data_IF_156446338977
#
_entry.id   IF_156446338977
#
_cell.length_a   1.000
_cell.length_b   1.000
_cell.length_c   1.000
_cell.angle_alpha   90.00
_cell.angle_beta   90.00
_cell.angle_gamma   90.00
#
_symmetry.space_group_name_H-M   'P 1'
#
loop_
_entity.id
_entity.type
_entity.pdbx_description
1 polymer ?
#
# COMPACT_ATOMS: atom_id res chain seq x y z
N UNK A 1 11.86 7.99 8.62
CA UNK A 1 12.10 9.33 9.12
C UNK A 1 11.34 9.40 10.72
N UNK A 2 10.39 9.59 10.45
CA UNK A 2 9.09 9.47 12.01
C UNK A 2 9.83 8.30 13.27
N UNK A 3 9.95 7.10 13.10
CA UNK A 3 10.72 6.24 13.97
C UNK A 3 12.06 6.72 14.29
N UNK A 4 12.95 7.92 13.21
CA UNK A 4 14.34 8.42 13.91
C UNK A 4 14.16 9.35 14.69
N UNK A 5 12.97 10.31 14.30
CA UNK A 5 12.70 11.10 15.20
C UNK A 5 11.90 10.67 16.74
N UNK A 6 11.43 9.68 16.82
CA UNK A 6 11.07 9.38 17.83
C UNK A 6 12.22 8.58 18.50
N UNK A 7 13.68 7.94 18.08
CA UNK A 7 14.73 7.84 18.82
C UNK A 7 15.27 8.62 19.16
N UNK A 8 15.42 9.80 18.50
CA UNK A 8 15.77 10.94 19.25
C UNK A 8 15.15 11.57 19.94
N UNK A 9 13.80 11.54 20.73
CA UNK A 9 13.20 11.94 21.71
C UNK A 9 13.34 10.88 22.82
N UNK A 10 13.28 9.79 22.77
CA UNK A 10 13.76 8.02 23.19
C UNK A 10 15.27 8.99 23.88
N UNK A 11 16.51 9.23 23.40
CA UNK A 11 17.32 9.58 23.91
C UNK A 11 17.30 10.96 25.05
N UNK A 12 16.58 12.25 24.58
CA UNK A 12 16.91 12.80 25.11
C UNK A 12 16.01 12.76 26.36
N UNK A 13 14.69 11.60 26.53
CA UNK A 13 14.13 11.72 28.00
C UNK A 13 14.33 9.91 28.67
N UNK A 14 15.20 9.39 27.83
CA UNK A 14 16.10 8.10 28.89
C UNK A 14 17.53 7.94 28.23
N UNK A 15 18.24 9.13 28.72
CA UNK A 15 19.64 9.04 28.74
C UNK A 15 20.40 8.01 29.34
N UNK A 16 19.64 7.27 30.18
CA UNK A 16 19.93 6.56 30.89
C UNK A 16 20.21 4.72 30.01
N UNK A 17 19.61 4.38 28.75
CA UNK A 17 19.61 3.48 28.13
C UNK A 17 19.30 4.06 26.49
N UNK A 18 20.58 4.61 25.70
CA UNK A 18 20.19 5.26 24.90
C UNK A 18 20.23 4.46 23.36
N UNK A 19 20.31 3.28 23.79
CA UNK A 19 21.11 1.96 22.73
C UNK A 19 19.92 0.75 22.88
N UNK A 20 18.91 1.22 23.83
CA UNK A 20 17.83 0.15 24.20
C UNK A 20 16.90 0.71 23.20
N UNK A 21 16.95 0.70 21.52
CA UNK A 21 15.61 1.40 21.44
C UNK A 21 14.60 0.31 20.49
N UNK A 22 14.65 -1.08 20.73
CA UNK A 22 14.16 -2.04 20.44
C UNK A 22 12.86 -2.17 21.03
N UNK A 23 11.83 -1.51 20.46
CA UNK A 23 10.54 -2.05 21.50
C UNK A 23 10.24 -0.65 22.26
N UNK A 24 11.29 0.56 21.91
CA UNK A 24 10.83 2.11 22.49
C UNK A 24 9.95 2.59 22.14
N UNK A 25 8.52 2.76 23.45
CA UNK A 25 7.50 3.28 22.61
C UNK A 25 7.34 4.64 21.94
N UNK A 26 8.35 5.60 21.98
CA UNK A 26 8.75 6.52 21.70
C UNK A 26 9.16 6.20 19.87
N UNK A 27 9.61 5.27 19.13
CA UNK A 27 10.21 4.84 17.64
C UNK A 27 9.17 4.71 17.42
N UNK A 28 7.90 3.78 18.44
CA UNK A 28 6.80 2.82 17.21
C UNK A 28 5.85 4.66 17.33
N UNK A 29 5.61 5.48 18.16
CA UNK A 29 4.58 6.62 18.07
C UNK A 29 5.21 7.19 16.79
N UNK A 30 6.98 7.27 16.75
CA UNK A 30 6.95 8.23 15.04
C UNK A 30 6.85 7.93 14.22
N UNK A 31 6.90 6.40 14.60
CA UNK A 31 6.46 5.52 13.19
C UNK A 31 5.29 5.82 12.18
N UNK A 32 4.42 5.39 13.53
CA UNK A 32 2.88 6.07 13.46
C UNK A 32 2.14 6.57 12.69
N UNK A 33 2.95 8.25 13.32
CA UNK A 33 2.58 9.04 13.05
C UNK A 33 3.75 9.86 11.73
N UNK A 34 4.33 9.38 10.70
CA UNK A 34 5.06 9.13 9.74
C UNK A 34 4.03 8.49 8.88
N UNK A 35 2.97 7.52 9.40
CA UNK A 35 1.97 6.80 8.28
C UNK A 35 0.93 7.77 8.78
N UNK A 36 0.36 8.58 9.70
CA UNK A 36 -0.39 8.82 9.54
C UNK A 36 -0.30 10.50 8.58
N UNK A 37 0.67 10.97 8.92
CA UNK A 37 1.54 12.22 8.06
C UNK A 37 1.10 11.80 6.89
N UNK A 38 2.17 10.52 6.03
CA UNK A 38 2.10 10.51 4.74
C UNK A 38 0.68 10.15 4.43
N UNK A 39 -0.32 9.22 4.97
CA UNK A 39 -1.51 8.77 4.38
C UNK A 39 -2.68 9.80 4.89
N UNK A 40 -2.19 10.70 5.57
CA UNK A 40 -3.56 11.19 5.74
C UNK A 40 -4.73 10.31 6.76
N UNK A 41 -4.32 9.18 7.04
CA UNK A 41 -4.89 8.38 7.59
C UNK A 41 -4.68 8.17 9.33
N UNK A 42 -4.52 8.41 9.73
CA UNK A 42 -4.65 8.67 11.50
C UNK A 42 -4.77 7.34 12.03
N UNK A 43 -6.08 6.49 12.09
CA UNK A 43 -6.39 5.18 12.70
C UNK A 43 -5.46 4.07 11.88
N UNK A 44 -5.23 3.79 10.68
CA UNK A 44 -4.68 3.02 10.08
C UNK A 44 -3.03 2.95 10.58
N UNK A 45 -2.53 4.39 10.95
CA UNK A 45 -0.93 4.65 11.28
C UNK A 45 -1.07 3.65 12.55
N UNK A 46 -2.21 3.70 13.80
CA UNK A 46 -2.09 3.24 14.81
C UNK A 46 -2.32 1.37 14.41
N UNK A 47 -2.90 1.13 13.48
CA UNK A 47 -3.44 -0.02 13.21
C UNK A 47 -1.84 -0.70 12.66
N UNK A 48 -1.31 -0.09 11.44
CA UNK A 48 0.29 -0.50 11.19
C UNK A 48 0.92 -0.83 12.42
N UNK A 49 0.97 0.11 13.36
CA UNK A 49 1.94 -0.32 14.93
C UNK A 49 1.92 -1.59 15.43
N UNK A 50 0.28 -2.48 15.72
CA UNK A 50 0.36 -3.61 16.28
C UNK A 50 0.68 -4.91 15.22
N UNK A 51 -0.35 -4.77 13.81
CA UNK A 51 -0.07 -5.47 12.77
C UNK A 51 0.50 -6.04 11.96
N UNK A 52 1.28 -4.46 11.64
CA UNK A 52 2.44 -5.21 10.80
C UNK A 52 3.77 -4.61 11.63
N UNK A 53 4.06 -4.04 12.38
CA UNK A 53 5.20 -4.20 13.00
C UNK A 53 5.65 -4.94 14.04
N UNK A 54 4.33 -5.64 14.50
CA UNK A 54 4.04 -6.66 15.51
C UNK A 54 4.41 -6.04 16.78
N UNK A 55 4.37 -4.94 17.48
CA UNK A 55 4.11 -4.10 18.53
C UNK A 55 3.90 -4.68 19.72
N UNK A 56 3.99 -4.12 20.82
CA UNK A 56 3.67 -4.95 22.18
C UNK A 56 2.16 -4.49 22.48
N UNK A 57 1.17 -5.21 23.13
CA UNK A 57 -0.04 -4.19 22.74
C UNK A 57 -0.22 -4.00 24.77
N UNK A 58 0.69 -3.62 25.00
CA UNK A 58 0.14 -2.42 25.98
C UNK A 58 -0.57 -1.42 26.10
N UNK A 59 -1.48 -1.22 26.67
CA UNK A 59 -2.29 0.18 27.22
C UNK A 59 -1.42 1.68 26.79
N UNK A 60 -0.50 1.30 27.70
CA UNK A 60 0.61 2.77 27.27
C UNK A 60 1.13 2.63 25.56
N UNK A 61 1.46 1.92 25.03
CA UNK A 61 1.97 2.17 24.29
C UNK A 61 0.51 2.12 22.93
N UNK A 62 -0.29 2.06 22.85
CA UNK A 62 -1.58 2.10 22.36
C UNK A 62 -2.10 3.41 22.23
N UNK A 63 -2.15 4.19 23.44
CA UNK A 63 -2.08 5.50 23.64
C UNK A 63 -1.21 6.59 23.26
N UNK A 64 0.15 6.07 23.76
CA UNK A 64 0.74 7.12 22.58
C UNK A 64 0.51 6.92 21.39
N UNK A 65 0.48 5.63 20.43
CA UNK A 65 0.47 5.80 19.14
C UNK A 65 -1.11 6.25 18.77
N UNK A 66 -1.90 6.19 19.26
CA UNK A 66 -3.24 7.15 18.95
C UNK A 66 -3.11 8.20 19.13
N UNK A 67 -2.14 9.16 20.26
CA UNK A 67 -2.14 10.39 20.26
C UNK A 67 -1.30 11.17 19.94
N UNK A 68 -0.16 9.94 18.96
CA UNK A 68 0.80 10.77 18.56
C UNK A 68 0.51 10.48 16.62
N UNK A 69 -0.91 9.73 16.34
CA UNK A 69 -1.49 9.46 15.04
C UNK A 69 -2.18 10.72 14.97
N UNK A 70 -3.20 11.49 15.78
CA UNK A 70 -4.11 12.02 16.19
C UNK A 70 -2.66 13.70 16.00
N UNK A 71 -1.84 14.19 16.72
CA UNK A 71 -0.82 15.32 16.78
C UNK A 71 -0.29 15.30 15.29
N UNK A 72 -0.23 14.10 14.34
CA UNK A 72 0.50 14.09 13.20
C UNK A 72 -0.41 14.44 12.22
N UNK A 73 -1.67 14.39 12.62
CA UNK A 73 -2.85 14.33 11.40
C UNK A 73 -3.32 15.82 11.76
N UNK A 74 -3.42 16.54 13.09
CA UNK A 74 -3.81 18.01 13.27
C UNK A 74 -2.32 18.86 12.38
N UNK A 75 -1.85 18.52 12.83
CA UNK A 75 -0.04 19.35 12.50
C UNK A 75 -0.62 19.07 11.20
N UNK A 76 -0.56 18.16 10.37
CA UNK A 76 -0.66 18.20 8.72
C UNK A 76 -1.95 18.89 8.21
N UNK A 77 -2.79 18.48 9.19
CA UNK A 77 -4.15 19.66 8.51
C UNK A 77 -3.88 21.10 9.10
N UNK A 78 -3.06 21.83 10.03
CA UNK A 78 -3.16 23.23 10.23
C UNK A 78 -1.67 23.42 9.43
N UNK A 79 -0.78 22.65 9.31
CA UNK A 79 0.12 23.07 8.36
C UNK A 79 -0.18 23.22 6.64
N UNK A 80 -0.95 22.11 5.85
CA UNK A 80 -1.37 21.94 4.38
C UNK A 80 -2.68 22.44 4.42
N UNK A 81 -3.29 22.43 5.33
CA UNK A 81 -4.94 22.29 4.98
C UNK A 81 -5.51 21.37 3.77
N UNK A 82 -4.94 20.66 3.59
CA UNK A 82 -5.39 19.67 2.54
C UNK A 82 -6.55 18.35 3.13
N UNK A 83 -6.64 17.78 1.86
CA UNK A 83 -8.22 16.93 2.13
C UNK A 83 -7.77 15.69 2.22
N UNK A 84 -8.78 15.05 1.92
CA UNK A 84 -9.03 13.45 1.47
C UNK A 84 -7.41 13.54 0.03
N UNK A 85 -6.78 12.78 0.03
CA UNK A 85 -5.49 12.11 -0.88
C UNK A 85 -6.28 11.09 -2.01
N UNK A 86 -8.14 10.61 -1.75
CA UNK A 86 -7.81 9.60 -3.05
C UNK A 86 -9.97 10.73 -2.73
N UNK A 87 -10.15 11.23 -3.79
CA UNK A 87 -11.67 12.18 -3.68
C UNK A 87 -12.65 11.12 -4.25
N UNK A 88 -12.50 9.93 -3.55
CA UNK A 88 -13.86 8.80 -3.91
C UNK A 88 -15.08 8.56 -2.76
N UNK A 89 -15.12 9.80 -2.44
CA UNK A 89 -16.55 9.64 -1.23
C UNK A 89 -17.59 8.88 -1.77
N UNK A 90 -18.15 9.17 -3.44
CA UNK A 90 -19.18 8.91 -3.58
C UNK A 90 -19.50 7.36 -4.29
N UNK A 91 -18.25 6.41 -4.06
CA UNK A 91 -18.31 5.34 -5.08
C UNK A 91 -19.42 4.56 -3.73
N UNK A 92 -20.39 3.89 -4.63
CA UNK A 92 -21.41 3.04 -3.68
C UNK A 92 -21.03 1.64 -3.50
N UNK A 93 -21.24 0.89 -2.89
CA UNK A 93 -21.33 -0.88 -2.61
C UNK A 93 -21.78 -1.19 -3.67
N UNK A 94 -21.21 -2.27 -4.00
CA UNK A 94 -22.20 -3.34 -4.67
C UNK A 94 -23.42 -3.78 -4.34
N UNK A 95 -24.40 -4.56 -4.96
CA UNK A 95 -25.61 -4.96 -4.43
C UNK A 95 -24.77 -6.19 -3.36
N UNK A 96 -25.70 -6.74 -2.42
CA UNK A 96 -25.21 -7.71 -1.64
C UNK A 96 -25.30 -9.19 -2.69
N UNK A 97 -26.00 -8.97 -4.12
CA UNK A 97 -25.81 -10.49 -5.02
C UNK A 97 -24.67 -9.97 -5.52
N UNK A 98 -23.88 -9.59 -5.96
CA UNK A 98 -22.22 -9.13 -5.82
C UNK A 98 -21.62 -9.51 -5.35
N UNK A 99 -21.37 -9.45 -4.06
CA UNK A 99 -20.49 -9.81 -2.96
C UNK A 99 -19.80 -10.60 -3.37
N UNK A 100 -20.33 -12.13 -3.88
CA UNK A 100 -19.35 -13.19 -4.58
C UNK A 100 -18.32 -12.77 -5.53
N UNK A 101 -18.56 -12.32 -6.13
CA UNK A 101 -17.61 -11.36 -6.80
C UNK A 101 -16.35 -10.85 -6.31
N UNK A 102 -16.60 -9.64 -4.99
CA UNK A 102 -15.77 -9.22 -4.64
C UNK A 102 -14.80 -10.09 -3.91
N UNK A 103 -15.60 -11.58 -3.26
CA UNK A 103 -14.79 -13.20 -2.85
C UNK A 103 -13.98 -12.95 -3.59
N UNK A 104 -14.35 -13.52 -5.03
CA UNK A 104 -13.31 -14.09 -6.04
C UNK A 104 -12.58 -12.99 -6.12
N UNK A 105 -12.42 -11.91 -6.29
CA UNK A 105 -11.32 -11.12 -6.46
C UNK A 105 -10.55 -11.10 -5.36
N UNK A 106 -10.56 -11.01 -4.14
CA UNK A 106 -10.33 -11.55 -2.94
C UNK A 106 -8.97 -12.39 -3.32
N UNK A 107 -9.60 -13.45 -3.77
CA UNK A 107 -9.06 -14.70 -4.27
C UNK A 107 -7.90 -14.80 -5.42
N UNK A 108 -8.25 -13.86 -6.36
CA UNK A 108 -7.38 -13.51 -7.34
C UNK A 108 -6.10 -12.65 -6.88
N UNK A 109 -6.58 -11.59 -6.13
CA UNK A 109 -5.82 -10.87 -5.54
C UNK A 109 -4.90 -11.12 -4.69
N UNK A 110 -5.30 -12.54 -4.00
CA UNK A 110 -4.36 -13.15 -3.21
C UNK A 110 -3.11 -13.74 -3.77
N UNK A 111 -3.25 -14.32 -5.08
CA UNK A 111 -2.67 -15.04 -5.86
C UNK A 111 -1.51 -13.60 -6.46
N UNK A 112 -1.91 -12.80 -7.23
CA UNK A 112 -1.35 -11.54 -7.72
C UNK A 112 -0.56 -10.95 -6.16
N UNK A 113 -1.18 -10.77 -5.28
CA UNK A 113 0.30 -10.91 -4.30
C UNK A 113 0.98 -11.65 -4.37
N UNK A 114 0.98 -12.62 -3.72
CA UNK A 114 2.48 -14.07 -4.21
C UNK A 114 2.89 -13.71 -5.07
N UNK A 115 2.42 -13.65 -6.16
CA UNK A 115 3.26 -13.16 -7.52
C UNK A 115 4.21 -11.84 -7.31
N UNK A 116 3.59 -10.72 -7.13
CA UNK A 116 4.43 -9.48 -6.57
C UNK A 116 5.36 -9.86 -5.60
N UNK A 117 4.98 -10.62 -4.70
CA UNK A 117 6.44 -10.70 -3.90
C UNK A 117 7.43 -11.36 -4.38
N UNK A 118 6.93 -12.46 -5.13
CA UNK A 118 8.10 -13.68 -5.44
C UNK A 118 8.91 -12.72 -6.74
N UNK A 119 8.17 -11.86 -7.34
CA UNK A 119 9.32 -10.73 -8.78
C UNK A 119 10.20 -9.93 -8.00
N UNK A 120 9.30 -9.23 -6.93
CA UNK A 120 10.33 -8.43 -6.06
C UNK A 120 11.84 -8.80 -5.51
N UNK A 121 11.40 -9.91 -4.82
CA UNK A 121 12.38 -10.77 -4.15
C UNK A 121 13.34 -11.33 -4.74
N UNK A 122 12.81 -11.93 -6.03
CA UNK A 122 13.45 -12.92 -7.39
C UNK A 122 14.63 -11.36 -8.17
N UNK A 123 13.85 -10.20 -8.29
CA UNK A 123 14.31 -8.51 -8.83
C UNK A 123 15.72 -8.21 -7.90
N UNK A 124 15.29 -8.45 -6.32
CA UNK A 124 15.95 -7.86 -5.47
C UNK A 124 17.36 -8.90 -5.24
N UNK A 125 17.39 -9.93 -5.72
CA UNK A 125 18.24 -10.92 -5.13
C UNK A 125 19.01 -11.44 -6.68
N UNK A 126 18.60 -10.78 -7.69
CA UNK A 126 19.38 -10.36 -9.24
C UNK A 126 20.26 -8.88 -9.11
N UNK A 127 19.68 -7.98 -8.68
CA UNK A 127 20.28 -6.87 -8.18
C UNK A 127 21.14 -6.76 -7.31
N UNK A 128 20.88 -7.43 -6.34
CA UNK A 128 22.09 -7.79 -5.45
C UNK A 128 23.17 -8.32 -5.93
N UNK A 129 23.25 -9.48 -7.14
CA UNK A 129 24.09 -10.06 -7.38
C UNK A 129 24.79 -9.62 -8.90
N UNK A 130 24.51 -8.51 -9.09
CA UNK A 130 24.69 -7.47 -10.94
C UNK A 130 25.81 -7.20 -10.69
N UNK A 131 27.06 -7.46 -11.53
CA UNK A 131 28.46 -6.83 -11.81
C UNK A 131 28.88 -5.54 -12.58
N UNK A 132 27.37 -5.95 -13.62
CA UNK A 132 27.86 -4.46 -14.71
C UNK A 132 27.50 -3.16 -14.38
N UNK A 133 27.21 -2.99 -13.53
CA UNK A 133 26.85 -1.33 -12.66
C UNK A 133 27.79 -1.37 -11.43
N UNK A 134 28.55 -0.42 -10.93
CA UNK A 134 29.35 -0.48 -9.69
C UNK A 134 28.28 0.40 -8.44
N UNK A 135 28.07 -0.36 -7.20
CA UNK A 135 27.72 -0.08 -6.23
C UNK A 135 27.10 1.67 -6.41
N UNK A 136 28.13 2.19 -6.36
CA UNK A 136 27.73 4.04 -6.15
C UNK A 136 26.99 4.30 -7.97
N UNK A 137 26.96 3.05 -8.81
CA UNK A 137 26.16 4.06 -10.00
C UNK A 137 24.44 3.61 -10.01
N UNK A 138 24.48 2.28 -8.91
CA UNK A 138 22.97 1.60 -9.05
C UNK A 138 21.73 2.31 -8.98
N UNK A 139 21.85 3.63 -8.14
CA UNK A 139 20.96 4.42 -8.23
C UNK A 139 20.61 5.36 -9.59
N UNK A 140 21.67 5.20 -10.79
CA UNK A 140 21.33 5.97 -11.97
C UNK A 140 20.35 5.52 -12.99
N UNK A 141 20.32 4.27 -13.17
CA UNK A 141 19.59 3.66 -14.39
C UNK A 141 18.19 3.68 -13.95
N UNK A 142 17.28 3.44 -12.65
CA UNK A 142 15.96 3.83 -12.38
C UNK A 142 15.82 5.26 -12.23
N UNK A 143 16.85 5.99 -11.90
CA UNK A 143 16.92 7.81 -12.12
C UNK A 143 16.66 8.04 -13.54
N UNK A 144 17.26 7.60 -14.66
CA UNK A 144 17.04 7.58 -16.10
C UNK A 144 15.91 7.42 -16.44
N UNK A 145 15.41 5.64 -16.38
CA UNK A 145 14.14 5.41 -16.42
C UNK A 145 13.38 6.67 -15.96
N UNK A 146 13.32 6.67 -14.65
CA UNK A 146 12.44 7.93 -14.08
C UNK A 146 12.10 9.18 -14.58
N UNK A 147 13.42 9.71 -15.04
CA UNK A 147 13.77 11.06 -15.97
C UNK A 147 12.98 10.64 -17.42
N UNK A 148 12.88 9.48 -18.35
CA UNK A 148 12.45 9.59 -19.16
C UNK A 148 11.00 9.38 -19.45
N UNK A 149 10.64 8.42 -17.92
CA UNK A 149 9.23 8.71 -17.55
C UNK A 149 8.28 10.07 -17.60
N UNK A 150 8.80 10.64 -17.01
CA UNK A 150 8.42 12.06 -16.65
C UNK A 150 8.18 13.13 -18.23
N UNK A 151 9.35 12.73 -18.99
CA UNK A 151 8.61 13.41 -20.52
C UNK A 151 7.89 12.45 -21.09
N UNK A 152 7.51 11.16 -20.81
CA UNK A 152 6.37 10.71 -22.08
C UNK A 152 5.38 10.45 -22.07
N UNK A 153 5.69 9.72 -19.93
CA UNK A 153 4.62 9.04 -19.68
C UNK A 153 4.46 9.80 -18.04
N UNK A 154 4.66 10.73 -17.70
CA UNK A 154 4.52 11.50 -16.35
C UNK A 154 3.18 11.21 -14.93
N UNK A 155 2.32 10.36 -15.42
CA UNK A 155 1.07 9.17 -14.77
C UNK A 155 1.82 8.07 -14.24
N UNK A 156 2.43 7.39 -14.74
CA UNK A 156 3.56 6.25 -14.17
C UNK A 156 4.53 6.48 -13.33
N UNK A 157 4.78 8.27 -12.75
CA UNK A 157 5.80 8.54 -11.88
C UNK A 157 5.07 9.19 -10.60
N UNK A 158 5.83 8.61 -9.44
CA UNK A 158 5.71 9.11 -7.64
C UNK A 158 4.83 7.57 -7.48
N UNK A 159 4.13 7.99 -6.09
CA UNK A 159 3.48 6.58 -5.91
C UNK A 159 2.27 5.96 -6.44
N UNK A 160 2.03 6.56 -7.30
CA UNK A 160 0.75 6.24 -8.01
C UNK A 160 -0.67 7.04 -7.66
N UNK A 161 -0.68 7.99 -6.75
CA UNK A 161 -2.04 8.61 -6.52
C UNK A 161 -2.71 9.07 -7.58
N UNK A 162 -1.90 9.92 -8.19
CA UNK A 162 -2.20 10.58 -10.04
C UNK A 162 -3.46 9.47 -10.43
N UNK A 163 -2.49 8.65 -10.90
CA UNK A 163 -3.12 7.40 -11.20
C UNK A 163 -3.81 6.30 -10.56
N UNK A 164 -3.83 6.19 -9.37
CA UNK A 164 -5.35 6.09 -9.02
C UNK A 164 -6.61 6.90 -9.08
N UNK A 165 -6.56 7.90 -9.30
CA UNK A 165 -7.39 8.84 -9.25
C UNK A 165 -8.17 8.44 -10.63
N UNK A 166 -7.08 8.78 -11.89
CA UNK A 166 -7.05 8.35 -12.93
C UNK A 166 -8.17 7.62 -13.58
N UNK A 167 -7.50 6.21 -12.61
CA UNK A 167 -8.25 4.99 -13.31
C UNK A 167 -9.69 4.93 -12.17
N UNK A 168 -9.85 5.37 -11.01
CA UNK A 168 -11.31 5.33 -10.36
C UNK A 168 -12.07 6.27 -11.07
N UNK A 169 -12.05 7.71 -11.29
CA UNK A 169 -13.03 8.21 -11.74
C UNK A 169 -13.43 8.30 -13.62
N UNK A 170 -11.94 8.18 -14.49
CA UNK A 170 -11.99 7.63 -15.94
C UNK A 170 -12.40 6.56 -16.52
N UNK A 171 -13.22 6.64 -17.44
CA UNK A 171 -12.93 5.05 -18.63
C UNK A 171 -11.40 5.13 -19.30
N UNK A 172 -11.24 4.08 -18.88
CA UNK A 172 -9.91 4.23 -19.41
C UNK A 172 -9.89 2.78 -20.55
N UNK A 173 -9.51 3.13 -21.75
CA UNK A 173 -9.61 1.88 -22.35
C UNK A 173 -8.72 0.91 -22.07
N UNK A 174 -8.96 -0.41 -22.02
CA UNK A 174 -8.82 -2.00 -21.30
C UNK A 174 -7.13 -1.91 -22.10
N UNK A 175 -6.66 -1.53 -23.59
CA UNK A 175 -5.33 -1.45 -24.06
C UNK A 175 -4.12 -0.77 -23.15
N UNK A 176 -4.95 0.91 -22.87
CA UNK A 176 -4.12 1.65 -22.17
C UNK A 176 -3.98 1.40 -20.41
N UNK A 177 -4.94 0.24 -19.82
CA UNK A 177 -5.02 0.40 -18.80
C UNK A 177 -4.08 -1.09 -18.10
N UNK A 178 -3.77 -2.07 -19.08
CA UNK A 178 -2.90 -2.96 -19.43
C UNK A 178 -1.39 -2.60 -19.71
N UNK A 179 -1.38 -1.32 -20.50
CA UNK A 179 0.07 -0.52 -21.03
C UNK A 179 0.43 -0.17 -19.03
N UNK A 180 -0.38 0.52 -18.86
CA UNK A 180 -0.22 1.32 -17.36
C UNK A 180 -0.25 0.64 -15.99
N UNK A 181 -0.90 -0.79 -16.04
CA UNK A 181 -0.54 -2.15 -15.11
C UNK A 181 0.86 -2.38 -15.68
N UNK A 182 1.19 -2.56 -16.65
CA UNK A 182 2.33 -3.34 -17.02
C UNK A 182 3.96 -2.18 -17.02
N UNK A 183 4.13 -1.50 -17.12
CA UNK A 183 4.70 -0.23 -17.37
C UNK A 183 4.88 0.28 -15.70
N UNK A 184 4.03 0.47 -14.84
CA UNK A 184 3.62 1.13 -13.61
C UNK A 184 4.17 -0.49 -12.60
N UNK A 185 4.05 -1.42 -12.79
CA UNK A 185 4.81 -2.90 -12.06
C UNK A 185 6.12 -2.84 -12.24
N UNK A 186 6.86 -2.86 -13.81
CA UNK A 186 7.99 -3.07 -13.70
C UNK A 186 8.55 -2.03 -13.23
N UNK A 187 8.29 -0.36 -13.00
CA UNK A 187 8.77 0.65 -12.58
C UNK A 187 8.92 0.76 -11.21
N UNK A 188 7.82 0.52 -10.87
CA UNK A 188 7.56 0.32 -8.89
C UNK A 188 8.75 -0.63 -8.47
N UNK A 189 8.68 -1.98 -8.95
CA UNK A 189 9.37 -3.27 -8.93
C UNK A 189 10.72 -2.58 -8.93
N UNK A 190 11.29 -2.39 -10.06
CA UNK A 190 12.88 -1.67 -9.89
C UNK A 190 13.17 -0.33 -9.50
N UNK A 191 12.52 0.35 -9.05
CA UNK A 191 12.95 1.63 -8.50
C UNK A 191 12.75 1.21 -7.06
N UNK A 192 11.92 -0.03 -6.40
CA UNK A 192 12.53 -0.29 -5.03
C UNK A 192 13.67 -1.35 -4.81
N UNK A 193 13.57 -1.96 -5.44
CA UNK A 193 15.17 -3.11 -5.83
C UNK A 193 16.40 -2.33 -6.02
N UNK A 194 16.25 -1.47 -7.10
CA UNK A 194 17.36 -0.08 -6.76
C UNK A 194 18.00 0.27 -5.21
N UNK A 195 19.03 0.54 -4.77
CA UNK A 195 19.28 1.24 -3.47
C UNK A 195 18.68 2.81 -3.63
N UNK A 196 17.69 2.95 -3.53
CA UNK A 196 17.46 4.03 -3.86
C UNK A 196 16.36 4.61 -2.16
N UNK A 197 16.81 5.39 -1.68
CA UNK A 197 15.50 5.08 -0.66
C UNK A 197 14.33 5.51 -0.80
N UNK A 198 12.78 4.67 -0.61
CA UNK A 198 11.81 4.88 -1.40
C UNK A 198 10.94 4.11 -0.15
N UNK A 199 9.62 4.27 -0.51
CA UNK A 199 8.03 3.42 0.39
C UNK A 199 7.49 2.37 -0.36
N UNK A 200 7.40 1.29 -0.16
CA UNK A 200 6.57 0.28 -0.93
C UNK A 200 4.87 0.65 -0.97
N UNK A 201 4.40 1.36 0.11
CA UNK A 201 3.13 1.38 0.21
C UNK A 201 2.62 1.80 -1.12
N UNK A 202 2.70 3.36 -1.44
CA UNK A 202 1.53 3.66 -1.81
C UNK A 202 1.69 2.90 -3.72
N UNK A 203 3.02 2.22 -3.85
CA UNK A 203 2.69 1.80 -5.30
C UNK A 203 2.12 0.31 -5.41
N UNK A 204 2.01 -0.02 -4.41
CA UNK A 204 1.26 -1.17 -4.40
C UNK A 204 -0.19 -1.32 -3.79
N UNK A 205 -0.73 0.28 -3.36
CA UNK A 205 -1.95 0.56 -3.86
C UNK A 205 -2.37 0.67 -5.24
N UNK A 206 -1.54 1.27 -5.57
CA UNK A 206 -2.17 2.01 -7.10
C UNK A 206 -1.81 0.54 -8.27
N UNK A 207 -0.69 -0.58 -7.98
CA UNK A 207 -0.91 -1.84 -8.75
C UNK A 207 -2.41 -2.53 -8.37
N UNK A 208 -2.58 -2.42 -6.70
CA UNK A 208 -3.89 -3.13 -6.04
C UNK A 208 -5.40 -2.13 -7.28
N UNK A 209 -5.47 -0.97 -7.67
CA UNK A 209 -6.21 -0.04 -8.01
C UNK A 209 -5.96 -0.87 -9.40
N UNK A 210 -5.29 -0.84 -10.52
CA UNK A 210 -4.80 -1.08 -11.95
C UNK A 210 -5.39 -2.58 -11.92
N UNK A 211 -4.83 -3.59 -11.02
CA UNK A 211 -5.97 -4.33 -11.09
C UNK A 211 -7.31 -4.40 -10.52
N UNK A 212 -7.88 -3.96 -9.51
CA UNK A 212 -9.12 -3.77 -9.40
C UNK A 212 -9.88 -3.06 -10.84
N UNK A 213 -9.89 -2.16 -11.30
CA UNK A 213 -10.06 -1.12 -12.25
C UNK A 213 -10.16 -2.57 -13.79
N UNK A 214 -9.21 -3.46 -13.72
CA UNK A 214 -8.93 -4.28 -14.81
C UNK A 214 -10.35 -5.90 -14.13
N UNK A 215 -9.99 -6.00 -12.80
CA UNK A 215 -11.18 -6.61 -12.69
C UNK A 215 -12.59 -6.63 -12.70
N UNK A 216 -12.83 -4.47 -12.94
CA UNK A 216 -14.23 -4.30 -12.95
C UNK A 216 -14.38 -4.21 -14.65
N UNK A 217 -13.54 -4.26 -15.59
CA UNK A 217 -13.91 -4.05 -16.76
C UNK A 217 -14.03 -5.40 -17.89
N UNK A 218 -13.22 -6.34 -17.09
CA UNK A 218 -13.14 -7.68 -17.58
C UNK A 218 -14.34 -8.95 -16.75
N UNK A 219 -13.94 -9.55 -15.79
CA UNK A 219 -15.07 -10.03 -15.10
C UNK A 219 -15.94 -9.52 -15.39
N UNK A 220 -16.05 -8.48 -14.37
CA UNK A 220 -17.53 -7.87 -13.61
C UNK A 220 -18.23 -7.34 -14.76
N UNK A 221 -17.44 -6.48 -15.60
CA UNK A 221 -18.45 -6.32 -17.14
C UNK A 221 -18.92 -7.30 -17.58
N UNK A 222 -18.24 -8.68 -17.97
CA UNK A 222 -18.80 -9.55 -18.50
C UNK A 222 -19.73 -10.38 -17.94
N UNK A 223 -19.69 -10.72 -16.33
CA UNK A 223 -21.21 -10.85 -15.77
C UNK A 223 -22.40 -10.12 -15.66
N UNK A 224 -22.05 -8.95 -15.79
CA UNK A 224 -23.03 -7.44 -15.49
C UNK A 224 -23.90 -7.95 -17.18
N UNK A 225 -22.86 -8.68 -18.16
CA UNK A 225 -24.01 -8.44 -19.65
C UNK A 225 -25.02 -9.83 -19.51
N UNK A 226 -24.61 -10.62 -18.47
CA UNK A 226 -25.09 -12.02 -18.56
C UNK A 226 -26.26 -12.07 -17.39
N UNK A 227 -26.30 -10.73 -16.64
CA UNK A 227 -27.41 -10.54 -15.52
C UNK A 227 -26.75 -11.11 -14.01
N UNK A 228 -25.58 -11.01 -13.78
CA UNK A 228 -25.37 -12.03 -13.16
C UNK A 228 -24.41 -10.78 -12.14
N UNK A 229 -24.10 -9.48 -12.36
CA UNK A 229 -23.57 -8.22 -11.55
C UNK A 229 -24.56 -7.20 -11.94
N UNK A 230 -24.30 -6.32 -10.75
CA UNK A 230 -25.44 -5.17 -11.09
C UNK A 230 -24.47 -3.91 -9.75
N UNK A 231 -24.67 -3.00 -10.47
CA UNK A 231 -24.26 -1.97 -9.24
C UNK A 231 -22.91 -1.29 -10.42
N UNK A 232 -22.10 -0.34 -9.68
CA UNK A 232 -21.35 0.44 -10.38
C UNK A 232 -19.68 -0.50 -10.56
N UNK A 233 -18.72 -0.06 -11.43
CA UNK A 233 -17.64 -0.71 -12.00
C UNK A 233 -16.65 0.00 -10.58
N UNK A 234 -16.57 1.07 -10.52
CA UNK A 234 -16.01 1.93 -9.35
C UNK A 234 -15.53 1.10 -8.10
N UNK A 235 -16.03 0.63 -7.13
CA UNK A 235 -15.50 0.23 -5.89
C UNK A 235 -15.02 -0.76 -5.96
N UNK A 236 -14.80 -1.73 -6.82
CA UNK A 236 -13.62 -2.43 -7.39
C UNK A 236 -11.97 -1.72 -7.27
N UNK A 237 -11.96 -1.23 -7.68
CA UNK A 237 -10.65 -0.19 -7.39
C UNK A 237 -10.62 0.12 -6.41
N UNK A 238 -11.26 0.32 -5.27
CA UNK A 238 -10.73 0.28 -3.46
C UNK A 238 -10.62 -1.53 -3.07
N UNK A 239 -11.45 -2.05 -3.71
CA UNK A 239 -11.34 -3.23 -3.14
C UNK A 239 -10.34 -4.27 -3.46
N UNK A 240 -9.67 -3.93 -4.89
CA UNK A 240 -8.27 -4.35 -5.99
C UNK A 240 -7.43 -3.57 -4.42
N UNK A 241 -6.89 -2.27 -4.61
CA UNK A 241 -6.83 -1.67 -3.61
C UNK A 241 -5.98 -2.51 -2.28
N UNK A 242 -7.10 -2.52 -2.04
CA UNK A 242 -7.26 -3.55 -0.15
C UNK A 242 -6.94 -5.21 -0.12
N UNK A 243 -6.85 -5.93 -0.94
CA UNK A 243 -6.88 -6.82 -1.66
C UNK A 243 -5.48 -7.24 -1.38
N UNK A 244 -4.99 -6.32 -2.63
CA UNK A 244 -3.56 -6.03 -3.19
C UNK A 244 -2.54 -5.81 -1.77
N UNK A 245 -2.94 -4.95 -1.57
CA UNK A 245 -1.93 -4.73 -0.11
C UNK A 245 -2.06 -5.69 1.31
N UNK A 246 -3.41 -6.45 1.20
CA UNK A 246 -3.11 -7.05 2.29
C UNK A 246 -2.28 -8.95 1.95
N UNK A 247 -2.35 -9.12 0.61
CA UNK A 247 -1.93 -9.79 -0.09
C UNK A 247 -0.42 -9.80 -0.31
N UNK A 248 0.03 -8.57 0.07
CA UNK A 248 1.14 -8.60 -0.12
C UNK A 248 2.21 -7.82 1.22
N UNK A 249 1.53 -7.62 1.87
CA UNK A 249 1.90 -6.97 3.17
C UNK A 249 2.06 -7.87 4.29
N UNK A 250 0.17 -8.87 4.24
CA UNK A 250 -0.13 -9.18 4.93
C UNK A 250 -0.76 -8.84 6.12
N UNK A 251 -0.92 -7.47 6.55
CA UNK A 251 -1.82 -6.28 7.52
C UNK A 251 -2.92 -5.98 7.10
N UNK A 252 -4.21 -6.74 6.86
CA UNK A 252 -5.64 -6.84 5.83
C UNK A 252 -6.23 -5.84 7.16
N UNK A 253 -5.88 -5.86 8.38
CA UNK A 253 -7.11 -4.52 8.60
C UNK A 253 -6.37 -3.10 8.76
N UNK A 254 -4.90 -2.80 8.80
CA UNK A 254 -4.63 -1.79 8.13
C UNK A 254 -4.76 -1.59 6.56
N UNK A 255 -4.35 -1.99 5.58
CA UNK A 255 -5.05 -1.81 4.29
C UNK A 255 -6.58 -1.53 4.64
N UNK A 256 -7.20 -1.88 5.05
CA UNK A 256 -8.80 -1.94 4.98
C UNK A 256 -9.06 -0.18 5.48
N UNK A 257 -8.89 -0.01 6.71
CA UNK A 257 -8.92 0.93 7.56
C UNK A 257 -8.10 2.42 6.65
N UNK A 258 -7.25 2.07 5.92
CA UNK A 258 -6.25 2.89 5.17
C UNK A 258 -7.07 3.47 3.87
N UNK A 259 -7.21 2.31 2.98
CA UNK A 259 -7.75 2.85 2.05
C UNK A 259 -9.36 3.78 2.04
N UNK A 260 -9.95 3.09 3.47
CA UNK A 260 -11.48 4.04 3.79
C UNK A 260 -11.11 5.55 4.04
N UNK A 261 -9.98 5.64 4.88
CA UNK A 261 -9.63 6.86 5.55
C UNK A 261 -9.18 7.26 3.98
N UNK A 262 -7.84 7.08 3.44
CA UNK A 262 -7.75 8.01 2.46
C UNK A 262 -8.87 8.19 1.17
N UNK A 263 -9.85 7.15 1.15
CA UNK A 263 -10.62 7.54 0.10
C UNK A 263 -12.07 8.82 0.86
N UNK A 264 -12.16 8.52 1.92
CA UNK A 264 -13.53 8.34 2.92
C UNK A 264 -14.78 7.77 2.36
N UNK A 265 -14.92 6.45 1.63
CA UNK A 265 -15.90 6.18 1.07
C UNK A 265 -16.01 4.80 2.01
N UNK A 266 -17.32 4.98 3.34
CA UNK A 266 -17.37 4.06 4.38
C UNK A 266 -18.40 3.03 3.62
N UNK A 267 -18.83 3.45 2.69
CA UNK A 267 -20.00 2.26 2.20
C UNK A 267 -19.41 0.54 1.61
N UNK A 268 -18.17 1.01 1.34
CA UNK A 268 -17.80 -0.11 0.73
C UNK A 268 -16.58 -0.63 1.81
N UNK A 269 -17.12 -0.47 2.99
CA UNK A 269 -15.91 -0.93 4.02
C UNK A 269 -16.22 -2.38 4.01
N UNK A 270 -17.90 -3.17 4.35
CA UNK A 270 -17.76 -4.51 4.49
C UNK A 270 -17.28 -5.44 2.64
N UNK A 271 -17.39 -4.60 1.70
CA UNK A 271 -16.54 -5.29 0.29
C UNK A 271 -15.06 -5.31 0.77
N UNK A 272 -14.37 -4.65 0.69
CA UNK A 272 -12.95 -4.34 1.50
C UNK A 272 -12.61 -5.27 2.65
N UNK A 273 -13.64 -5.35 3.52
CA UNK A 273 -13.57 -6.37 4.38
C UNK A 273 -13.58 -7.83 4.21
N UNK A 274 -14.25 -8.35 3.50
CA UNK A 274 -14.68 -9.03 2.40
C UNK A 274 -13.21 -9.93 1.80
N UNK A 275 -12.82 -8.78 0.44
CA UNK A 275 -11.52 -8.96 -0.56
C UNK A 275 -10.26 -8.97 0.25
N UNK A 276 -9.93 -8.31 1.49
CA UNK A 276 -8.82 -7.93 2.14
C UNK A 276 -8.63 -9.48 2.97
N UNK A 277 -9.64 -10.01 3.50
CA UNK A 277 -9.31 -11.25 4.51
C UNK A 277 -9.17 -12.12 3.58
N UNK A 278 -10.07 -12.37 2.58
CA UNK A 278 -9.51 -14.05 1.83
C UNK A 278 -8.34 -13.58 1.09
N UNK A 279 -7.53 -12.06 0.08
CA UNK A 279 -6.52 -11.77 -0.26
C UNK A 279 -5.53 -12.16 0.92
N UNK A 280 -5.01 -12.06 1.79
CA UNK A 280 -4.73 -12.72 2.88
C UNK A 280 -4.56 -13.92 3.46
N UNK A 281 -6.01 -14.56 3.02
CA UNK A 281 -5.93 -16.08 3.77
C UNK A 281 -5.27 -16.77 2.82
N UNK A 282 -5.82 -16.35 1.25
CA UNK A 282 -5.13 -17.28 0.51
C UNK A 282 -3.64 -17.20 -0.18
N UNK A 283 -3.01 -15.70 0.23
CA UNK A 283 -1.70 -15.59 0.17
C UNK A 283 -0.52 -16.53 1.20
N UNK A 284 -1.51 -16.51 2.40
CA UNK A 284 -1.40 -17.66 3.77
C UNK A 284 -1.13 -19.02 3.10
N UNK A 285 -2.41 -19.49 2.32
CA UNK A 285 -2.21 -20.84 2.21
C UNK A 285 -1.35 -20.99 0.61
N UNK A 286 -0.76 -20.13 -0.23
CA UNK A 286 0.58 -20.22 -0.77
C UNK A 286 1.44 -20.30 -0.35
N UNK A 287 1.97 -20.33 1.19
CA UNK A 287 2.68 -20.23 2.01
C UNK A 287 4.07 -19.21 1.64
N UNK A 288 3.75 -18.07 0.97
CA UNK A 288 4.32 -17.02 1.02
C UNK A 288 4.50 -16.13 1.99
N UNK A 289 5.68 -15.82 2.28
CA UNK A 289 6.08 -14.78 3.72
C UNK A 289 6.03 -13.81 3.16
N UNK A 290 4.93 -12.41 4.44
CA UNK A 290 5.45 -11.28 4.46
C UNK A 290 6.14 -10.09 3.51
N UNK A 291 5.92 -9.64 2.83
CA UNK A 291 7.12 -8.76 2.20
C UNK A 291 7.87 -7.87 2.58
N UNK A 292 7.66 -7.00 3.82
CA UNK A 292 8.94 -6.07 4.85
C UNK A 292 9.17 -7.65 5.40
N UNK A 293 9.01 -8.77 6.20
CA UNK A 293 9.63 -9.42 6.89
C UNK A 293 10.55 -10.50 5.90
N UNK A 294 10.62 -10.46 4.50
CA UNK A 294 10.98 -11.14 3.15
C UNK A 294 12.31 -10.31 3.59
N UNK A 295 11.93 -9.01 3.16
CA UNK A 295 13.32 -7.98 3.00
C UNK A 295 14.00 -7.57 3.87
N UNK A 296 13.74 -7.62 5.05
CA UNK A 296 14.40 -7.63 6.54
C UNK A 296 14.85 -8.59 6.86
N UNK A 297 14.71 -9.24 5.98
CA UNK A 297 16.22 -11.02 6.31
C UNK A 297 17.34 -10.73 5.53
N UNK A 298 16.69 -9.76 4.38
CA UNK A 298 17.63 -9.09 3.68
C UNK A 298 18.76 -8.38 3.83
N UNK A 299 18.61 -7.61 4.45
CA UNK A 299 19.34 -6.22 5.07
C UNK A 299 20.35 -7.16 5.48
N UNK A 300 21.30 -6.76 5.05
CA UNK A 300 22.99 -7.26 5.53
C UNK A 300 23.67 -6.34 6.42
N UNK A 301 23.13 -6.37 7.65
CA UNK A 301 23.88 -5.95 9.04
C UNK A 301 25.95 -5.87 8.85
#
# INVERSE_FOLDING_TARGET
MGGAVGAGFHALWRPAAPHALTGSPYVVAGAVAGLAAAFWAPAAGGLFAFEEMKSRRDTSLIVAACASAIGAHLMIRIVFGMGRILPFAGFEAPPLSSFWIVALEGAVFGVLGVGYNKTLLWLHDREAGQTLIPDRWRALPPLLLAGCLALFAPLLIGGGESLIIFVGEHDVALKTLILLLAFKYLFAQYSTVASIPGGLLMPILCLGALWGRLWAELPVSALAAHGLASGSVQPYVLFGMVSYFAATVRAPLTGIVLVTEMSGTYTCLPGSLLAGLIACKVANLLHCPPVYDSLKERIRL
#
